data_IF_474992060895
#
_entry.id   IF_474992060895
#
_cell.length_a   1.000
_cell.length_b   1.000
_cell.length_c   1.000
_cell.angle_alpha   90.00
_cell.angle_beta   90.00
_cell.angle_gamma   90.00
#
_symmetry.space_group_name_H-M   'P 1'
#
loop_
_entity.id
_entity.type
_entity.pdbx_description
1 polymer ?
#
# COMPACT_ATOMS: atom_id res chain seq x y z
N UNK A 1 -7.86 -18.68 -7.09
CA UNK A 1 -6.55 -18.94 -6.11
C UNK A 1 -6.83 -19.97 -5.17
N UNK A 2 -5.65 -20.50 -5.16
CA UNK A 2 -5.26 -21.52 -3.59
C UNK A 2 -4.99 -20.54 -2.52
N UNK A 3 -5.95 -20.42 -1.52
CA UNK A 3 -5.61 -19.30 -0.72
C UNK A 3 -4.58 -19.89 0.42
N UNK A 4 -3.73 -19.01 0.04
CA UNK A 4 -2.25 -18.81 1.37
C UNK A 4 -2.68 -18.21 2.51
N UNK A 5 -1.85 -19.00 3.59
CA UNK A 5 -2.03 -18.46 4.96
C UNK A 5 -0.62 -18.60 5.47
N UNK A 6 -0.75 -17.39 6.66
CA UNK A 6 0.75 -17.11 7.22
C UNK A 6 0.75 -17.76 8.60
N UNK A 7 1.88 -18.04 9.29
CA UNK A 7 1.71 -19.27 9.86
C UNK A 7 0.65 -18.84 11.00
N UNK A 8 0.57 -17.63 11.56
CA UNK A 8 -0.08 -17.53 12.52
C UNK A 8 -1.63 -17.13 12.34
N UNK A 9 -2.19 -17.85 10.55
CA UNK A 9 -3.19 -18.08 10.39
C UNK A 9 -3.83 -19.09 10.24
N UNK A 10 -2.78 -20.18 10.59
CA UNK A 10 -2.94 -22.00 10.44
C UNK A 10 -4.28 -22.26 11.21
N UNK A 11 -4.22 -21.88 12.28
CA UNK A 11 -5.46 -22.36 13.32
C UNK A 11 -7.26 -22.31 12.42
N UNK A 12 -7.02 -21.00 11.61
CA UNK A 12 -8.10 -20.31 11.15
C UNK A 12 -8.20 -21.03 9.68
N UNK A 13 -7.10 -21.46 8.94
CA UNK A 13 -7.15 -22.10 7.77
C UNK A 13 -7.30 -23.93 8.22
N UNK A 14 -7.80 -23.80 9.58
CA UNK A 14 -8.30 -25.34 9.84
C UNK A 14 -9.47 -25.79 9.90
N UNK A 15 -10.06 -24.45 10.42
CA UNK A 15 -11.56 -24.16 10.41
C UNK A 15 -12.22 -23.90 9.35
N UNK A 16 -11.45 -23.20 8.49
CA UNK A 16 -12.32 -22.91 7.18
C UNK A 16 -12.46 -24.41 6.34
N UNK A 17 -11.14 -25.35 6.53
CA UNK A 17 -11.06 -26.42 5.87
C UNK A 17 -11.94 -27.06 6.15
N UNK A 18 -12.35 -27.54 7.38
CA UNK A 18 -13.58 -28.25 8.03
C UNK A 18 -15.16 -27.52 7.31
N UNK A 19 -14.90 -26.18 7.47
CA UNK A 19 -16.54 -25.63 6.95
C UNK A 19 -16.67 -26.12 5.43
N UNK A 20 -15.51 -26.06 4.91
CA UNK A 20 -15.96 -26.78 2.87
C UNK A 20 -16.10 -27.54 3.00
N UNK A 21 -15.27 -28.64 4.04
CA UNK A 21 -15.89 -30.25 4.18
C UNK A 21 -16.44 -30.51 4.03
N UNK A 22 -17.62 -29.89 5.05
CA UNK A 22 -18.90 -29.76 5.69
C UNK A 22 -19.69 -29.36 4.56
N UNK A 23 -19.69 -27.84 4.22
CA UNK A 23 -20.34 -27.74 3.05
C UNK A 23 -20.26 -28.67 1.56
N UNK A 24 -19.14 -29.46 1.18
CA UNK A 24 -19.16 -30.16 -0.06
C UNK A 24 -19.35 -32.04 0.43
N UNK A 25 -20.12 -31.89 1.97
CA UNK A 25 -20.38 -32.93 2.38
C UNK A 25 -22.40 -32.74 2.55
N UNK A 26 -22.73 -31.67 2.44
CA UNK A 26 -24.12 -31.29 2.72
C UNK A 26 -24.83 -31.93 1.50
N UNK A 27 -26.12 -32.59 1.32
CA UNK A 27 -26.52 -32.93 0.36
C UNK A 27 -28.20 -32.51 0.77
N UNK A 28 -29.59 -32.95 -0.19
CA UNK A 28 -30.79 -32.82 0.45
C UNK A 28 -31.17 -33.88 1.79
N UNK A 29 -30.50 -35.08 1.54
CA UNK A 29 -30.48 -35.63 2.77
C UNK A 29 -29.88 -35.30 3.98
N UNK A 30 -28.81 -34.63 4.38
CA UNK A 30 -28.02 -34.28 5.02
C UNK A 30 -27.40 -32.51 5.55
N UNK A 31 -28.92 -32.23 6.71
CA UNK A 31 -28.04 -31.02 7.19
C UNK A 31 -27.29 -31.09 8.15
N UNK A 32 -26.09 -30.19 7.83
CA UNK A 32 -24.92 -29.97 8.41
C UNK A 32 -25.21 -27.83 8.53
N UNK A 33 -26.30 -27.63 8.44
CA UNK A 33 -26.26 -26.04 8.22
C UNK A 33 -25.55 -25.41 10.16
N UNK A 34 -26.33 -25.88 10.75
CA UNK A 34 -26.13 -25.84 12.28
C UNK A 34 -24.51 -25.78 12.45
N UNK A 35 -23.99 -26.96 12.12
CA UNK A 35 -22.85 -27.26 12.65
C UNK A 35 -21.96 -26.34 11.94
N UNK A 36 -22.16 -26.02 10.27
CA UNK A 36 -21.20 -25.09 9.44
C UNK A 36 -21.25 -23.85 10.50
N UNK A 37 -22.57 -23.48 10.99
CA UNK A 37 -22.81 -22.00 11.48
C UNK A 37 -21.94 -21.89 12.85
N UNK A 38 -22.33 -22.86 13.83
CA UNK A 38 -21.49 -23.16 14.90
C UNK A 38 -19.66 -22.56 14.83
N UNK A 39 -19.20 -23.28 13.62
CA UNK A 39 -18.13 -23.57 13.14
C UNK A 39 -17.55 -21.98 12.34
N UNK A 40 -18.31 -21.18 11.57
CA UNK A 40 -17.76 -20.54 11.22
C UNK A 40 -17.99 -19.32 12.07
N UNK A 41 -19.23 -19.22 13.10
CA UNK A 41 -19.04 -18.38 14.58
C UNK A 41 -17.65 -18.41 15.21
N UNK A 42 -17.03 -19.86 15.48
CA UNK A 42 -15.77 -20.16 15.55
C UNK A 42 -14.76 -19.39 14.90
N UNK A 43 -15.11 -19.35 13.81
CA UNK A 43 -13.39 -19.22 12.95
C UNK A 43 -13.56 -17.53 12.99
N UNK A 44 -14.85 -17.24 12.99
CA UNK A 44 -15.11 -15.33 13.04
C UNK A 44 -14.51 -14.78 14.49
N UNK A 45 -15.05 -15.88 15.25
CA UNK A 45 -13.80 -15.05 16.84
C UNK A 45 -12.60 -15.50 16.72
N UNK A 46 -11.83 -16.34 16.12
CA UNK A 46 -10.89 -16.27 16.34
C UNK A 46 -9.87 -15.48 15.51
N UNK A 47 -10.19 -15.08 14.60
CA UNK A 47 -10.16 -14.56 13.58
C UNK A 47 -9.80 -12.88 14.27
N UNK A 48 -11.18 -12.77 14.46
CA UNK A 48 -11.33 -11.30 15.37
C UNK A 48 -9.84 -11.26 16.49
N UNK A 49 -9.88 -12.39 17.18
CA UNK A 49 -8.86 -12.60 18.40
C UNK A 49 -7.29 -12.80 18.16
N UNK A 50 -7.02 -13.40 16.70
CA UNK A 50 -5.86 -12.72 16.42
C UNK A 50 -5.27 -11.82 15.77
N UNK A 51 -6.65 -11.33 14.86
CA UNK A 51 -6.33 -10.10 14.18
C UNK A 51 -6.00 -8.60 14.82
N UNK A 52 -6.63 -8.29 16.32
CA UNK A 52 -6.60 -7.91 17.34
C UNK A 52 -5.00 -7.87 18.24
N UNK A 53 -4.53 -8.97 17.60
CA UNK A 53 -2.92 -8.61 18.90
C UNK A 53 -1.76 -9.24 17.81
N UNK A 54 -2.17 -8.64 16.61
CA UNK A 54 -1.03 -8.94 15.49
C UNK A 54 0.43 -7.95 16.02
N UNK A 55 1.46 -8.85 17.03
CA UNK A 55 3.00 -8.06 16.35
C UNK A 55 3.58 -7.24 15.06
N UNK A 56 4.22 -6.75 15.50
CA UNK A 56 4.88 -5.81 14.29
C UNK A 56 5.26 -6.57 13.25
N UNK A 57 5.90 -7.91 13.26
CA UNK A 57 6.62 -8.83 12.18
C UNK A 57 5.19 -9.63 11.81
N UNK A 58 4.36 -9.47 12.12
CA UNK A 58 2.94 -10.58 11.99
C UNK A 58 2.87 -9.59 10.90
N UNK A 59 2.24 -8.08 11.39
CA UNK A 59 1.98 -7.08 10.52
C UNK A 59 3.08 -6.74 9.19
N UNK A 60 4.60 -6.93 9.21
CA UNK A 60 5.20 -6.97 8.23
C UNK A 60 5.09 -8.28 7.24
N UNK A 61 4.36 -9.08 7.80
CA UNK A 61 3.90 -10.60 7.16
C UNK A 61 2.98 -10.22 5.99
N UNK A 62 1.99 -9.72 6.91
CA UNK A 62 0.78 -9.28 6.01
C UNK A 62 0.38 -8.34 5.65
N UNK A 63 1.60 -7.15 5.43
CA UNK A 63 1.97 -5.65 4.49
C UNK A 63 2.35 -6.78 3.04
N UNK A 64 3.11 -7.92 2.92
CA UNK A 64 3.48 -8.66 2.12
C UNK A 64 2.78 -9.97 1.48
N UNK A 65 1.76 -10.30 2.19
CA UNK A 65 1.10 -11.47 1.75
C UNK A 65 0.60 -10.96 0.30
N UNK A 66 0.72 -12.54 -0.43
CA UNK A 66 0.83 -12.60 -1.53
C UNK A 66 -0.51 -12.54 -2.29
N UNK A 67 -1.34 -12.50 -1.89
CA UNK A 67 -2.73 -12.14 -2.08
C UNK A 67 -3.48 -11.11 -1.80
N UNK A 68 -2.81 -9.67 -1.18
CA UNK A 68 -2.84 -8.67 -0.68
C UNK A 68 -2.96 -7.66 -2.26
N UNK A 69 -4.38 -6.90 -2.07
CA UNK A 69 -4.63 -6.65 -3.57
C UNK A 69 -3.41 -5.27 -4.12
N UNK A 70 -3.22 -4.92 -4.88
CA UNK A 70 -2.21 -4.32 -5.77
C UNK A 70 -2.89 -3.17 -6.22
N UNK A 71 -2.18 -2.18 -6.40
CA UNK A 71 -2.68 -1.10 -7.40
C UNK A 71 -3.54 -1.25 -7.86
N UNK A 72 -3.19 -2.09 -9.08
CA UNK A 72 -4.01 -2.20 -10.05
C UNK A 72 -5.70 -3.24 -9.66
N UNK A 73 -5.37 -3.16 -9.09
CA UNK A 73 -6.96 -4.07 -8.29
C UNK A 73 -7.98 -2.78 -7.72
N UNK A 74 -6.76 -2.02 -7.17
CA UNK A 74 -7.52 -1.20 -6.39
C UNK A 74 -8.13 0.01 -7.37
N UNK A 75 -7.40 0.13 -8.74
CA UNK A 75 -7.50 0.81 -9.61
C UNK A 75 -9.07 0.47 -10.42
N UNK A 76 -9.19 -0.94 -10.80
CA UNK A 76 -10.28 -1.63 -11.15
C UNK A 76 -11.84 -1.41 -10.10
N UNK A 77 -11.39 -1.61 -8.81
CA UNK A 77 -12.67 -1.10 -7.76
C UNK A 77 -12.94 0.06 -7.48
N UNK A 78 -12.37 0.98 -7.58
CA UNK A 78 -12.17 2.26 -6.62
C UNK A 78 -12.53 3.36 -7.89
N UNK A 79 -12.33 2.89 -8.88
CA UNK A 79 -12.05 3.98 -10.50
C UNK A 79 -12.59 3.61 -11.81
N UNK A 80 -13.49 4.50 -12.61
CA UNK A 80 -13.55 4.35 -13.85
C UNK A 80 -12.91 5.27 -14.88
N UNK A 81 -12.60 4.57 -16.09
CA UNK A 81 -12.04 5.33 -17.24
C UNK A 81 -10.66 5.62 -17.06
N UNK A 82 -9.76 4.48 -16.28
CA UNK A 82 -8.42 4.42 -15.76
C UNK A 82 -7.84 4.26 -17.50
N UNK A 83 -6.95 4.98 -17.66
CA UNK A 83 -5.96 4.91 -19.28
C UNK A 83 -4.50 5.25 -18.57
N UNK A 84 -3.63 4.20 -18.38
CA UNK A 84 -2.33 4.15 -18.10
C UNK A 84 -1.45 5.05 -19.17
N UNK A 85 -0.89 5.46 -18.55
CA UNK A 85 0.02 6.73 -19.01
C UNK A 85 1.69 6.03 -19.44
N UNK A 86 1.90 5.42 -19.90
CA UNK A 86 3.72 4.66 -19.58
C UNK A 86 4.41 5.22 -20.65
N UNK A 87 5.50 5.00 -19.79
CA UNK A 87 7.03 5.62 -20.11
C UNK A 87 7.28 7.09 -19.90
N UNK A 88 8.76 7.32 -19.17
CA UNK A 88 9.22 8.45 -18.70
C UNK A 88 9.52 9.76 -20.10
N UNK A 89 9.38 9.51 -20.72
CA UNK A 89 9.79 10.43 -22.22
C UNK A 89 11.38 10.41 -22.08
N UNK A 90 12.31 9.90 -21.67
CA UNK A 90 13.59 9.67 -21.24
C UNK A 90 14.24 8.59 -21.89
N UNK A 91 14.00 7.48 -21.37
CA UNK A 91 14.96 6.18 -21.40
C UNK A 91 13.75 5.34 -22.36
N UNK A 92 13.18 4.90 -20.93
CA UNK A 92 12.02 3.88 -21.24
C UNK A 92 10.17 3.60 -20.55
N UNK A 93 10.03 2.63 -20.34
CA UNK A 93 9.36 2.38 -19.44
C UNK A 93 9.03 1.06 -18.06
N UNK A 94 9.10 1.63 -16.98
CA UNK A 94 9.24 0.47 -16.03
C UNK A 94 7.88 0.35 -15.34
N UNK A 95 7.67 -1.07 -15.37
CA UNK A 95 5.70 -1.63 -15.11
C UNK A 95 6.30 -1.67 -13.24
N UNK A 96 7.09 -1.12 -12.53
CA UNK A 96 7.29 -1.45 -11.00
C UNK A 96 6.30 -0.19 -10.72
N UNK A 97 5.88 0.84 -11.83
CA UNK A 97 4.84 2.09 -11.46
C UNK A 97 4.15 1.57 -12.71
N UNK A 98 2.76 2.40 -12.55
CA UNK A 98 1.67 2.48 -12.98
C UNK A 98 1.12 3.21 -12.87
N UNK A 99 0.17 4.13 -13.86
CA UNK A 99 -0.31 5.30 -13.61
C UNK A 99 -0.74 5.94 -14.64
N UNK A 100 -1.99 6.86 -14.45
CA UNK A 100 -2.98 7.57 -15.47
C UNK A 100 -3.86 8.32 -14.88
N UNK A 101 -4.63 8.43 -15.94
CA UNK A 101 -5.86 9.69 -16.12
C UNK A 101 -6.96 8.25 -15.07
N UNK A 102 -8.02 8.97 -14.22
CA UNK A 102 -9.03 7.87 -13.53
C UNK A 102 -10.37 8.83 -13.65
N UNK A 103 -11.44 8.19 -12.78
CA UNK A 103 -12.60 8.87 -12.30
C UNK A 103 -12.45 8.39 -11.32
N UNK A 104 -12.83 9.35 -10.08
CA UNK A 104 -13.08 8.86 -9.07
C UNK A 104 -14.35 9.53 -8.33
N UNK A 105 -15.31 8.90 -8.67
CA UNK A 105 -16.88 9.56 -8.41
C UNK A 105 -17.22 10.50 -9.91
N UNK A 106 -16.69 9.90 -10.97
CA UNK A 106 -16.84 10.65 -11.85
C UNK A 106 -15.97 12.15 -12.22
N UNK A 107 -15.35 12.42 -10.67
CA UNK A 107 -14.32 13.65 -10.96
C UNK A 107 -12.90 13.08 -11.42
N UNK A 108 -12.15 13.93 -12.46
CA UNK A 108 -11.16 13.29 -12.82
C UNK A 108 -9.77 13.82 -11.91
N UNK A 109 -9.20 12.29 -11.98
CA UNK A 109 -7.29 12.29 -11.06
C UNK A 109 -6.77 11.06 -11.81
N UNK A 110 -5.50 11.99 -11.04
CA UNK A 110 -4.00 11.47 -11.45
C UNK A 110 -4.05 10.38 -10.51
N UNK A 111 -4.20 8.99 -11.00
CA UNK A 111 -3.48 7.89 -10.08
C UNK A 111 -2.34 7.29 -10.53
N UNK A 112 -0.83 7.50 -9.24
CA UNK A 112 -0.04 6.49 -9.58
C UNK A 112 0.19 5.80 -8.63
N UNK A 113 0.97 4.64 -8.84
CA UNK A 113 1.27 3.61 -7.80
C UNK A 113 2.15 2.82 -8.24
N UNK A 114 3.10 1.77 -7.01
CA UNK A 114 3.82 1.04 -7.42
C UNK A 114 2.53 -0.24 -7.53
N UNK A 115 3.51 -1.69 -8.49
CA UNK A 115 2.82 -3.11 -9.05
C UNK A 115 3.87 -3.56 -8.63
N UNK A 116 3.69 -4.85 -7.70
CA UNK A 116 4.06 -6.12 -7.73
C UNK A 116 3.19 -7.20 -8.55
N UNK A 117 4.09 -7.90 -8.94
CA UNK A 117 3.80 -9.37 -9.88
C UNK A 117 3.20 -10.35 -9.22
N UNK A 118 2.14 -11.19 -9.68
CA UNK A 118 1.36 -12.05 -8.97
C UNK A 118 1.80 -13.53 -9.42
N UNK A 119 2.78 -14.10 -10.67
CA UNK A 119 3.46 -15.16 -11.21
C UNK A 119 4.50 -14.42 -10.90
N UNK A 120 5.07 -15.69 -10.88
CA UNK A 120 6.90 -14.93 -11.22
C UNK A 120 7.58 -14.34 -12.22
N UNK A 121 6.71 -14.49 -13.25
CA UNK A 121 6.81 -13.93 -14.75
C UNK A 121 6.24 -12.07 -14.59
N UNK A 122 5.01 -12.07 -13.81
CA UNK A 122 4.90 -10.69 -13.47
C UNK A 122 5.92 -9.92 -12.47
N UNK A 123 5.82 -11.44 -11.59
CA UNK A 123 6.87 -10.39 -10.57
C UNK A 123 8.35 -10.06 -11.57
N UNK A 124 8.96 -10.74 -12.18
CA UNK A 124 9.95 -10.52 -12.98
C UNK A 124 9.81 -9.44 -13.92
N UNK A 125 8.65 -9.39 -14.69
CA UNK A 125 8.07 -8.23 -15.29
C UNK A 125 8.22 -6.43 -14.73
N UNK A 126 7.65 -6.40 -13.47
CA UNK A 126 7.52 -5.81 -12.36
C UNK A 126 8.91 -6.02 -11.90
N UNK A 127 9.95 -6.20 -12.04
CA UNK A 127 11.27 -5.88 -10.64
C UNK A 127 10.91 -6.07 -9.35
N UNK A 128 9.77 -6.81 -9.17
CA UNK A 128 9.01 -7.63 -7.76
C UNK A 128 8.81 -6.05 -6.94
N UNK A 129 7.87 -4.94 -7.93
CA UNK A 129 7.70 -3.44 -7.61
C UNK A 129 9.21 -2.85 -6.63
N UNK A 130 10.32 -3.01 -7.35
CA UNK A 130 11.33 -2.16 -7.46
C UNK A 130 11.04 -1.26 -8.16
N UNK A 131 11.16 -0.08 -8.01
CA UNK A 131 11.24 0.89 -9.65
C UNK A 131 12.77 1.34 -9.59
N UNK A 132 13.12 1.02 -10.82
CA UNK A 132 13.99 1.95 -11.53
C UNK A 132 13.42 3.57 -11.89
N UNK A 133 14.85 4.15 -12.36
CA UNK A 133 14.82 5.91 -12.17
C UNK A 133 13.43 5.94 -13.30
N UNK A 134 13.40 5.34 -14.18
CA UNK A 134 12.56 5.34 -15.51
C UNK A 134 11.08 5.69 -15.27
N UNK A 135 10.24 4.55 -13.82
CA UNK A 135 9.81 4.54 -13.19
C UNK A 135 9.31 6.09 -12.17
N UNK A 136 10.64 6.43 -11.46
CA UNK A 136 10.23 7.48 -10.46
C UNK A 136 10.22 8.80 -11.75
N UNK A 137 10.71 9.08 -12.55
CA UNK A 137 10.39 9.87 -13.79
C UNK A 137 9.17 9.85 -14.68
N UNK A 138 8.84 8.78 -14.70
CA UNK A 138 7.03 8.66 -15.41
C UNK A 138 6.15 8.81 -14.28
N UNK A 139 6.22 8.73 -12.89
CA UNK A 139 5.63 9.46 -12.01
C UNK A 139 5.67 10.85 -11.99
N UNK A 140 7.08 11.35 -11.82
CA UNK A 140 7.08 12.86 -11.79
C UNK A 140 6.46 13.59 -13.27
N UNK A 141 6.18 12.96 -14.39
CA UNK A 141 5.84 13.37 -15.48
C UNK A 141 4.40 13.37 -15.52
N UNK A 142 4.10 12.23 -14.78
CA UNK A 142 2.36 12.66 -14.53
C UNK A 142 1.70 13.51 -13.55
N UNK A 143 2.60 13.36 -12.39
CA UNK A 143 2.62 14.76 -11.75
C UNK A 143 2.22 16.24 -11.90
N UNK A 144 3.33 16.31 -12.82
CA UNK A 144 3.59 17.84 -13.45
C UNK A 144 2.50 18.25 -14.29
N UNK A 145 1.70 16.40 -15.00
CA UNK A 145 0.67 16.59 -16.28
C UNK A 145 -0.71 17.04 -15.15
N UNK A 146 -0.86 16.41 -13.79
CA UNK A 146 -1.90 16.47 -13.17
C UNK A 146 -2.13 18.07 -12.52
N UNK A 147 -0.67 18.58 -12.49
CA UNK A 147 -0.42 20.02 -11.57
C UNK A 147 -0.86 20.93 -12.90
N UNK A 148 -0.27 20.77 -14.18
CA UNK A 148 -1.41 21.29 -15.32
C UNK A 148 -2.32 21.72 -16.36
N UNK A 149 -3.45 20.55 -15.32
CA UNK A 149 -4.63 20.01 -15.43
C UNK A 149 -5.33 20.47 -14.52
N UNK A 150 -5.07 20.84 -13.72
CA UNK A 150 -5.60 21.21 -12.10
C UNK A 150 -6.61 19.65 -11.43
N UNK A 151 -5.67 18.48 -11.49
CA UNK A 151 -5.98 17.48 -11.16
C UNK A 151 -5.61 16.96 -10.00
N UNK A 152 -6.38 16.63 -8.94
CA UNK A 152 -5.90 15.90 -7.31
C UNK A 152 -4.89 14.68 -8.02
N UNK A 153 -3.91 14.43 -7.36
CA UNK A 153 -3.05 12.94 -7.13
C UNK A 153 -3.13 12.06 -6.42
N UNK A 154 -3.69 11.21 -6.41
CA UNK A 154 -3.57 9.58 -5.34
C UNK A 154 -2.57 8.80 -5.74
N UNK A 155 -1.64 8.86 -4.72
CA UNK A 155 -0.66 7.80 -5.18
C UNK A 155 -0.73 6.11 -4.27
N UNK A 156 -0.88 5.22 -4.46
CA UNK A 156 -0.98 4.10 -3.70
C UNK A 156 0.34 3.27 -3.82
N UNK A 157 1.18 3.22 -2.42
CA UNK A 157 2.84 2.87 -2.02
C UNK A 157 2.46 1.25 -2.12
N UNK A 158 3.15 0.62 -2.65
CA UNK A 158 3.71 -1.04 -2.17
C UNK A 158 5.06 -1.61 -3.09
N UNK A 159 5.94 -0.84 -2.29
CA UNK A 159 7.46 -1.06 -2.71
C UNK A 159 8.52 -2.11 -1.25
N UNK A 160 9.19 -2.60 -1.47
CA UNK A 160 10.31 -2.80 -0.45
C UNK A 160 11.23 -2.28 -1.01
N UNK A 161 11.63 -1.38 -2.04
CA UNK A 161 12.58 -0.10 -2.38
C UNK A 161 12.57 0.53 -3.29
N UNK A 162 13.49 1.02 -3.56
CA UNK A 162 14.21 1.62 -5.17
C UNK A 162 14.70 0.36 -5.58
N UNK A 163 14.79 -0.03 -7.15
CA UNK A 163 15.37 -1.34 -7.57
C UNK A 163 17.33 -0.84 -7.16
N UNK A 164 18.03 -1.71 -6.56
CA UNK A 164 19.48 -1.15 -6.41
C UNK A 164 20.46 -1.89 -7.46
N UNK A 165 20.61 -2.13 -8.37
CA UNK A 165 20.89 -2.59 -9.65
C UNK A 165 22.15 -1.44 -10.56
N UNK A 166 22.90 -1.78 -11.33
CA UNK A 166 23.82 -1.18 -11.51
C UNK A 166 23.39 0.14 -12.02
N UNK A 167 22.58 -0.70 -13.74
CA UNK A 167 21.97 0.27 -14.14
C UNK A 167 21.15 1.27 -13.61
N UNK A 168 20.41 0.84 -12.64
CA UNK A 168 19.39 1.91 -11.57
C UNK A 168 20.67 3.08 -11.30
N UNK A 169 22.00 3.29 -10.83
CA UNK A 169 22.83 3.90 -10.81
C UNK A 169 23.48 4.76 -11.81
N UNK A 170 23.29 3.88 -12.35
CA UNK A 170 23.91 4.68 -14.03
C UNK A 170 23.28 5.99 -14.60
N UNK A 171 22.03 5.21 -14.75
CA UNK A 171 20.49 5.92 -14.89
C UNK A 171 19.93 7.35 -14.02
N UNK A 172 20.53 6.92 -12.76
CA UNK A 172 20.61 8.26 -11.74
C UNK A 172 18.98 8.05 -10.48
N UNK A 173 19.55 6.68 -10.16
CA UNK A 173 18.20 6.20 -9.06
C UNK A 173 17.98 7.04 -8.13
N UNK A 174 19.19 7.79 -7.43
CA UNK A 174 19.14 8.77 -6.42
C UNK A 174 18.34 10.73 -7.10
N UNK A 175 19.03 10.74 -7.90
CA UNK A 175 18.53 12.20 -8.70
C UNK A 175 16.80 11.81 -9.30
N UNK A 176 16.62 10.83 -9.69
CA UNK A 176 14.76 10.55 -9.95
C UNK A 176 13.98 10.37 -8.41
N UNK A 177 14.68 9.54 -7.39
CA UNK A 177 14.32 9.66 -6.45
C UNK A 177 13.94 11.44 -5.39
N UNK A 178 14.87 11.63 -5.48
CA UNK A 178 15.53 13.07 -4.97
C UNK A 178 14.39 14.28 -5.51
N UNK A 179 14.35 13.86 -6.73
CA UNK A 179 13.85 15.39 -7.46
C UNK A 179 12.23 14.92 -7.23
N UNK A 180 11.84 13.89 -7.67
CA UNK A 180 10.36 13.51 -6.82
C UNK A 180 10.36 14.48 -5.48
N UNK A 181 10.43 14.25 -4.38
CA UNK A 181 10.49 14.51 -3.36
C UNK A 181 10.34 15.89 -3.37
N UNK A 182 11.05 17.06 -3.99
CA UNK A 182 11.39 18.23 -3.84
C UNK A 182 10.35 18.45 -5.24
N UNK A 183 9.97 18.04 -5.97
CA UNK A 183 8.39 18.25 -6.64
C UNK A 183 7.41 18.24 -6.37
N UNK A 184 7.39 17.10 -5.60
CA UNK A 184 6.13 16.93 -4.73
C UNK A 184 5.95 17.88 -3.68
N UNK A 185 6.42 18.55 -3.06
CA UNK A 185 6.70 19.05 -1.93
C UNK A 185 6.07 20.52 -2.25
N UNK A 186 6.31 20.94 -3.30
CA UNK A 186 5.53 22.51 -4.30
C UNK A 186 5.13 22.04 -4.98
N UNK A 187 4.01 20.91 -5.42
CA UNK A 187 2.70 20.77 -6.58
C UNK A 187 2.00 21.91 -5.87
N UNK A 188 0.99 22.52 -6.80
CA UNK A 188 -0.50 23.09 -6.54
C UNK A 188 -1.63 22.62 -6.52
N UNK A 189 -1.47 21.45 -6.26
CA UNK A 189 -2.84 20.39 -6.41
C UNK A 189 -2.92 19.53 -5.06
N UNK A 190 -4.26 19.22 -4.65
CA UNK A 190 -4.26 18.15 -3.76
C UNK A 190 -3.21 16.86 -3.83
N UNK A 191 -2.28 16.27 -3.00
CA UNK A 191 -1.60 14.98 -3.15
C UNK A 191 -1.93 14.19 -2.17
N UNK A 192 -3.08 13.35 -2.27
CA UNK A 192 -3.37 11.94 -0.93
C UNK A 192 -2.25 10.52 -1.16
N UNK A 193 -1.01 10.43 -0.49
CA UNK A 193 -0.58 8.90 -0.34
C UNK A 193 -1.51 7.74 0.61
N UNK A 194 -1.46 6.91 0.15
CA UNK A 194 -2.03 5.64 1.05
C UNK A 194 -1.04 4.68 0.69
N UNK A 195 -0.42 3.62 1.79
CA UNK A 195 0.59 2.63 1.91
C UNK A 195 -0.23 1.47 1.99
N UNK A 196 -0.35 0.93 0.83
CA UNK A 196 -1.38 -0.07 0.51
C UNK A 196 -1.13 -1.36 1.08
N UNK A 197 0.42 -1.80 0.62
CA UNK A 197 1.18 -2.51 1.38
C UNK A 197 2.73 -2.61 2.42
N UNK A 198 3.58 -2.76 1.74
CA UNK A 198 5.18 -2.08 2.30
C UNK A 198 5.28 -0.99 1.91
N UNK A 199 5.80 -0.04 2.83
CA UNK A 199 6.30 1.35 2.34
C UNK A 199 7.72 1.23 2.23
N UNK A 200 8.22 0.83 1.22
CA UNK A 200 10.19 0.88 1.96
C UNK A 200 10.64 2.24 1.29
N UNK A 201 11.70 2.70 2.19
CA UNK A 201 12.81 3.61 1.43
C UNK A 201 12.39 4.70 1.04
N UNK A 202 13.28 4.93 0.15
CA UNK A 202 13.27 6.22 -0.53
C UNK A 202 12.42 5.65 -1.67
N UNK A 203 12.24 4.31 -2.14
CA UNK A 203 11.54 3.86 -3.18
C UNK A 203 9.40 4.31 -2.95
N UNK A 204 9.56 4.55 -1.60
CA UNK A 204 8.31 4.53 -1.24
C UNK A 204 7.82 6.12 -1.45
N UNK A 205 8.90 7.09 -0.52
CA UNK A 205 9.52 8.43 -0.35
C UNK A 205 8.79 9.25 -1.69
N UNK A 206 9.74 8.73 -2.70
CA UNK A 206 9.12 8.96 -4.04
C UNK A 206 7.92 9.46 -4.42
N UNK A 207 6.77 8.71 -3.85
CA UNK A 207 5.99 8.69 -4.55
C UNK A 207 5.08 9.17 -2.75
N UNK A 208 5.30 9.43 -2.29
CA UNK A 208 5.07 9.37 -0.84
C UNK A 208 4.78 11.23 0.12
N UNK A 209 5.28 12.03 -0.74
CA UNK A 209 5.34 13.16 -0.37
C UNK A 209 3.58 14.23 -0.24
N UNK A 210 2.85 14.19 0.77
CA UNK A 210 1.64 14.67 0.27
C UNK A 210 1.15 15.65 0.99
N UNK A 211 -0.21 16.04 0.80
CA UNK A 211 -0.80 16.93 1.51
C UNK A 211 -1.86 15.89 2.73
N UNK A 212 -1.79 14.50 2.44
CA UNK A 212 -2.12 13.40 3.36
C UNK A 212 -1.86 12.23 3.20
N UNK A 213 -1.29 11.19 4.24
CA UNK A 213 -0.52 10.11 4.26
C UNK A 213 -1.23 9.32 5.01
N UNK A 214 -1.70 8.17 4.36
CA UNK A 214 -2.56 7.35 4.68
C UNK A 214 -1.97 6.07 4.96
N UNK A 215 -2.18 4.96 6.06
CA UNK A 215 -1.99 3.64 5.89
C UNK A 215 -2.96 2.96 5.65
N UNK A 216 -2.95 1.85 4.94
CA UNK A 216 -3.99 0.58 5.76
C UNK A 216 -3.71 -0.04 6.74
N UNK A 217 -4.37 -0.73 7.36
CA UNK A 217 -4.12 -1.48 8.73
C UNK A 217 -3.03 -1.98 9.41
N UNK A 218 -2.88 -3.10 8.08
CA UNK A 218 -1.98 -4.11 8.08
C UNK A 218 -0.95 -3.64 6.96
N UNK A 219 -0.83 -2.46 6.94
CA UNK A 219 0.71 -2.20 6.15
C UNK A 219 1.59 -2.00 6.72
N UNK A 220 3.45 -1.61 6.19
CA UNK A 220 4.50 -1.11 6.86
C UNK A 220 4.66 0.28 6.47
N UNK A 221 5.80 0.83 6.86
CA UNK A 221 6.25 1.73 6.52
C UNK A 221 7.54 2.51 7.24
N UNK A 222 8.37 1.73 6.61
CA UNK A 222 10.22 2.20 7.09
C UNK A 222 11.10 2.64 5.92
N UNK A 223 12.26 2.78 6.75
CA UNK A 223 13.77 3.25 5.83
C UNK A 223 14.01 1.66 5.21
N UNK A 224 14.09 0.72 6.03
CA UNK A 224 14.59 -0.66 5.58
C UNK A 224 13.71 -1.93 6.29
N UNK A 225 13.94 -2.94 5.63
CA UNK A 225 13.15 -4.08 5.74
C UNK A 225 13.76 -4.75 7.14
N UNK A 226 12.52 -5.22 8.02
CA UNK A 226 12.84 -5.73 9.73
C UNK A 226 14.42 -6.94 9.58
N UNK A 227 14.44 -7.55 8.33
CA UNK A 227 15.26 -8.50 8.08
C UNK A 227 16.61 -7.60 7.60
N UNK A 228 16.65 -6.68 6.57
CA UNK A 228 17.75 -5.53 6.74
C UNK A 228 18.25 -5.09 7.88
N UNK A 229 17.75 -4.25 8.44
CA UNK A 229 17.85 -3.90 9.96
C UNK A 229 18.73 -5.04 10.55
N UNK A 230 18.34 -6.30 10.94
CA UNK A 230 18.52 -7.45 11.71
C UNK A 230 19.88 -7.94 11.14
N UNK A 231 20.10 -7.72 9.91
CA UNK A 231 21.31 -8.23 9.43
C UNK A 231 22.62 -7.68 9.63
N UNK A 232 22.16 -5.49 9.49
CA UNK A 232 23.09 -4.53 9.70
C UNK A 232 23.15 -4.57 11.29
N UNK A 233 22.36 -4.47 12.14
CA UNK A 233 22.42 -4.46 14.05
C UNK A 233 23.06 -5.30 14.18
N UNK A 234 22.57 -6.79 14.03
CA UNK A 234 23.37 -7.79 14.62
C UNK A 234 23.78 -9.32 13.87
N UNK A 235 24.03 -8.86 12.85
CA UNK A 235 24.42 -9.90 11.53
C UNK A 235 23.99 -10.76 11.83
N UNK A 236 22.51 -10.76 12.03
CA UNK A 236 22.01 -11.95 11.47
C UNK A 236 19.92 -11.68 11.42
N UNK A 237 19.78 -12.75 10.46
CA UNK A 237 18.37 -12.14 9.62
C UNK A 237 17.27 -12.91 10.89
N UNK A 238 17.83 -13.83 11.61
CA UNK A 238 16.72 -14.53 12.37
C UNK A 238 16.51 -13.77 13.45
N UNK A 239 16.94 -12.31 13.54
CA UNK A 239 16.32 -11.16 14.44
C UNK A 239 15.47 -10.15 14.23
N UNK A 240 14.89 -10.71 12.85
CA UNK A 240 13.89 -9.69 12.24
C UNK A 240 12.84 -8.94 13.03
N UNK A 241 12.33 -10.20 13.54
CA UNK A 241 11.04 -10.23 14.33
C UNK A 241 11.40 -8.83 16.13
N UNK A 242 12.49 -8.79 16.63
CA UNK A 242 13.04 -8.17 17.20
C UNK A 242 13.58 -6.60 16.59
N UNK A 243 13.84 -6.28 15.67
CA UNK A 243 14.29 -5.76 14.33
C UNK A 243 12.83 -4.48 14.12
N UNK A 244 11.26 -5.78 14.08
CA UNK A 244 9.99 -4.76 13.57
C UNK A 244 9.71 -4.14 15.03
N UNK A 245 10.00 -4.72 15.64
CA UNK A 245 9.23 -4.24 17.15
C UNK A 245 9.91 -2.98 17.30
N UNK A 246 11.16 -3.12 17.49
CA UNK A 246 12.08 -1.12 17.34
C UNK A 246 11.87 -0.57 16.51
N UNK A 247 11.79 -0.99 15.51
CA UNK A 247 11.86 0.41 14.21
C UNK A 247 10.36 0.89 13.82
N UNK A 248 9.02 0.11 14.96
CA UNK A 248 8.21 1.49 14.86
C UNK A 248 7.44 1.21 13.56
N UNK A 249 7.12 0.32 12.66
CA UNK A 249 7.20 0.72 11.53
C UNK A 249 5.37 0.35 11.10
N UNK A 250 4.50 0.27 11.94
CA UNK A 250 3.23 -0.32 11.98
C UNK A 250 2.50 1.34 11.86
N UNK A 251 1.09 0.98 11.36
CA UNK A 251 0.43 1.97 10.84
C UNK A 251 -0.82 3.00 12.26
N UNK A 252 0.13 1.53 13.43
CA UNK A 252 -0.87 2.58 14.62
C UNK A 252 0.51 3.40 15.49
N UNK A 253 1.29 2.89 15.23
CA UNK A 253 2.66 3.17 15.75
C UNK A 253 3.20 4.32 14.97
N UNK A 254 3.33 4.52 13.89
CA UNK A 254 3.15 5.92 12.84
C UNK A 254 2.63 7.28 12.75
N UNK A 255 0.97 6.71 13.26
CA UNK A 255 0.07 7.83 13.26
C UNK A 255 0.16 7.93 15.21
N UNK A 256 0.61 7.50 16.14
CA UNK A 256 0.78 7.87 17.43
C UNK A 256 2.23 9.38 16.94
N UNK A 257 3.20 8.15 16.60
CA UNK A 257 4.01 9.58 15.98
C UNK A 257 3.90 10.47 15.04
N UNK A 258 2.62 10.69 14.57
CA UNK A 258 2.31 12.21 13.71
C UNK A 258 3.32 11.92 12.33
N UNK A 259 3.57 11.01 12.16
CA UNK A 259 4.35 10.54 10.67
C UNK A 259 2.86 10.35 9.79
N UNK A 260 1.83 9.95 10.12
CA UNK A 260 0.93 9.59 8.96
C UNK A 260 -1.01 10.41 9.56
N UNK A 261 -1.50 10.80 8.52
CA UNK A 261 -2.57 11.27 8.72
C UNK A 261 -3.58 10.44 9.10
N UNK A 262 -3.53 9.26 9.01
CA UNK A 262 -4.94 8.28 9.18
C UNK A 262 -4.33 6.47 8.83
N UNK A 263 -5.20 5.78 9.39
CA UNK A 263 -5.39 4.46 9.24
C UNK A 263 -6.57 4.28 8.54
N UNK A 264 -6.40 3.73 7.37
CA UNK A 264 -7.77 2.82 6.72
C UNK A 264 -8.13 1.43 7.45
N UNK A 265 -8.94 1.05 7.75
CA UNK A 265 -9.45 -0.43 8.77
C UNK A 265 -9.47 -1.22 7.35
N UNK A 266 -9.05 -2.51 7.78
CA UNK A 266 -9.04 -3.60 6.83
C UNK A 266 -10.48 -4.50 6.87
N UNK A 267 -10.98 -5.16 6.40
CA UNK A 267 -11.67 -6.06 6.42
C UNK A 267 -11.11 -7.00 7.36
N UNK A 268 -12.16 -8.21 8.04
CA UNK A 268 -11.80 -9.27 9.19
C UNK A 268 -10.76 -10.09 8.69
N UNK A 269 -9.50 -10.37 8.94
CA UNK A 269 -8.60 -10.86 8.35
C UNK A 269 -7.63 -10.43 7.61
N UNK A 270 -7.96 -9.53 7.26
CA UNK A 270 -6.79 -8.29 6.32
C UNK A 270 -7.79 -8.00 4.47
N UNK A 271 -6.55 -6.87 4.22
CA UNK A 271 -7.24 -6.23 2.60
C UNK A 271 -7.82 -7.73 1.65
N UNK A 272 -6.57 -9.28 1.59
CA UNK A 272 -6.97 -9.99 0.76
C UNK A 272 -8.10 -10.95 0.95
N UNK A 273 -8.88 -10.31 2.34
CA UNK A 273 -10.19 -11.88 2.13
C UNK A 273 -11.88 -11.05 2.08
N UNK A 274 -11.27 -9.59 1.41
CA UNK A 274 -12.60 -9.10 0.92
C UNK A 274 -11.83 -7.67 0.05
N UNK A 275 -11.65 -7.52 -1.41
CA UNK A 275 -11.09 -6.83 -2.16
C UNK A 275 -12.35 -5.74 -2.03
N UNK A 276 -13.37 -6.33 -2.47
CA UNK A 276 -14.55 -4.96 -2.60
C UNK A 276 -14.62 -4.50 -1.30
N UNK A 277 -14.59 -5.28 -0.39
CA UNK A 277 -14.84 -4.17 1.02
C UNK A 277 -13.84 -3.10 1.52
N UNK A 278 -12.34 -3.70 1.02
CA UNK A 278 -11.18 -2.69 1.36
C UNK A 278 -11.40 -1.78 0.57
N UNK A 279 -11.58 -1.92 -0.42
CA UNK A 279 -11.72 -0.89 -1.91
C UNK A 279 -12.67 0.25 -1.82
N UNK A 280 -14.05 -0.28 -0.49
CA UNK A 280 -14.92 0.63 -0.64
C UNK A 280 -14.52 1.64 0.69
N UNK A 281 -13.46 0.92 1.66
CA UNK A 281 -13.37 1.55 2.76
C UNK A 281 -11.99 2.65 2.34
N UNK A 282 -11.22 1.92 1.57
CA UNK A 282 -10.31 3.33 0.97
C UNK A 282 -10.80 4.59 0.03
N UNK A 283 -11.52 3.94 -0.65
CA UNK A 283 -12.59 4.86 -1.44
C UNK A 283 -13.26 6.37 -1.09
N UNK A 284 -13.86 5.69 0.03
CA UNK A 284 -14.28 6.74 1.38
C UNK A 284 -13.66 7.42 1.94
N UNK A 285 -12.35 7.00 2.30
CA UNK A 285 -11.29 7.74 2.83
C UNK A 285 -10.60 8.67 1.96
N UNK A 286 -10.76 8.60 0.53
CA UNK A 286 -10.06 9.54 -0.50
C UNK A 286 -10.97 10.46 -0.90
N UNK A 287 -12.60 9.90 -0.73
CA UNK A 287 -13.02 11.20 -0.98
C UNK A 287 -13.29 12.12 0.32
N UNK A 288 -13.34 11.64 1.64
CA UNK A 288 -13.19 12.42 2.69
C UNK A 288 -11.93 13.94 2.67
N UNK A 289 -10.68 12.76 2.71
CA UNK A 289 -9.43 13.45 2.70
C UNK A 289 -9.70 15.15 1.45
N UNK A 290 -10.42 14.31 -0.27
CA UNK A 290 -10.87 15.25 -0.98
C UNK A 290 -11.47 16.47 -0.47
N UNK A 291 -12.60 16.16 0.17
CA UNK A 291 -13.46 17.02 0.66
C UNK A 291 -12.50 18.11 1.44
N UNK A 292 -11.94 17.44 2.28
CA UNK A 292 -11.17 18.49 3.46
C UNK A 292 -9.86 19.70 2.35
N UNK A 293 -9.31 19.16 1.20
CA UNK A 293 -8.72 19.97 0.76
C UNK A 293 -8.72 20.57 -0.37
N UNK A 294 -10.06 20.22 -0.83
CA UNK A 294 -10.83 21.16 -2.06
C UNK A 294 -11.30 22.50 -1.60
N UNK A 295 -11.50 22.99 -0.39
CA UNK A 295 -11.73 24.50 -0.12
C UNK A 295 -10.10 25.27 -0.35
N UNK A 296 -9.33 24.42 0.36
CA UNK A 296 -8.35 25.11 0.08
C UNK A 296 -7.63 26.08 -0.87
N UNK A 297 -7.16 26.97 -0.95
CA UNK A 297 -6.49 28.08 -1.85
C UNK A 297 -5.15 27.69 -1.90
N UNK A 298 -4.58 27.26 -3.31
CA UNK A 298 -3.14 26.94 -3.26
C UNK A 298 -1.99 27.61 -2.43
N UNK A 299 -2.08 28.53 -1.97
CA UNK A 299 -1.32 28.95 -1.17
C UNK A 299 -1.52 28.40 0.06
N UNK A 300 -2.77 28.35 1.02
CA UNK A 300 -2.92 27.17 2.35
C UNK A 300 -2.78 26.16 2.01
N UNK A 301 -3.05 25.67 0.52
CA UNK A 301 -2.53 24.05 0.43
C UNK A 301 -1.05 23.59 0.76
N UNK A 302 -0.31 25.06 -0.02
CA UNK A 302 1.29 24.46 0.38
C UNK A 302 1.69 24.87 1.53
N UNK A 303 1.30 25.93 1.70
CA UNK A 303 1.65 26.69 3.74
C UNK A 303 1.05 25.02 4.50
N UNK A 304 0.33 24.59 4.69
CA UNK A 304 -0.41 23.15 4.99
C UNK A 304 0.57 21.88 4.77
N UNK A 305 1.21 21.67 3.46
CA UNK A 305 2.11 20.35 3.59
C UNK A 305 3.52 20.72 3.87
N UNK A 306 3.41 22.21 3.68
CA UNK A 306 5.03 22.74 4.23
C UNK A 306 5.34 22.61 5.55
N UNK A 307 4.42 22.63 6.56
CA UNK A 307 4.04 22.84 7.66
C UNK A 307 4.05 21.38 8.45
N UNK A 308 3.21 20.48 7.96
CA UNK A 308 3.46 19.27 8.27
C UNK A 308 4.57 18.23 7.86
N UNK A 309 5.21 18.67 6.89
CA UNK A 309 6.78 18.51 6.52
C UNK A 309 7.53 19.03 8.11
N UNK A 310 7.82 19.91 8.17
CA UNK A 310 8.31 20.81 9.10
C UNK A 310 8.13 20.27 10.82
N UNK A 311 7.21 19.65 11.19
CA UNK A 311 6.57 19.32 11.95
C UNK A 311 6.89 17.46 12.26
N UNK A 312 7.86 17.12 11.38
CA UNK A 312 8.73 16.00 11.65
C UNK A 312 9.59 15.95 12.25
N UNK A 313 9.44 14.84 13.98
CA UNK A 313 10.64 14.90 13.92
C UNK A 313 10.92 15.83 15.36
N UNK A 314 10.28 16.73 15.71
CA UNK A 314 9.55 17.83 16.79
C UNK A 314 8.75 17.32 18.02
N UNK A 315 9.34 16.33 18.99
CA UNK A 315 8.43 15.79 19.83
C UNK A 315 8.78 16.48 20.97
#
# INVERSE_FOLDING_TARGET
MSQEYLDFELPIAELEAKIEALRAASDDKIDLNDEISRLQKKSDELTKKTFANLDAWQVSKMARHPNRPYTLDYIEHIFTDFQELAGDRAFADDKAIVGGLARLDGRPVMVIGHQKGRTVKDKVKRNFGMPAPEGYRKALRLMQMAERFKLPIITFIDTPGAYPGIGAEERGQSEAIARNLREMSTLKVPVICTVIGEGGSGGALAIGVGDKVNMLQYSTYSVISPEGCASILWKSAEKASTAAEVMGLTATRLKELGLIDGIVNEPLGGAHRDYAAMARSLKQRLLDDLAELDPLSQEALLERRYNRLMSYGYC
#
